data_IF_027176091947
#
_entry.id   IF_027176091947
#
_cell.length_a   1.000
_cell.length_b   1.000
_cell.length_c   1.000
_cell.angle_alpha   90.00
_cell.angle_beta   90.00
_cell.angle_gamma   90.00
#
_symmetry.space_group_name_H-M   'P 1'
#
loop_
_entity.id
_entity.type
_entity.pdbx_description
1 polymer ?
#
# COMPACT_ATOMS: atom_id res chain seq x y z
N UNK A 1 8.63 -9.04 -12.85
CA UNK A 1 7.83 -9.68 -12.84
C UNK A 1 7.28 -10.43 -13.37
N UNK A 2 6.79 -9.36 -15.09
CA UNK A 2 6.11 -9.91 -16.07
C UNK A 2 7.31 -10.26 -16.93
N UNK A 3 8.28 -9.53 -17.17
CA UNK A 3 9.52 -10.60 -17.80
C UNK A 3 9.81 -11.43 -17.16
N UNK A 4 10.06 -12.35 -16.21
CA UNK A 4 10.10 -13.19 -15.41
C UNK A 4 8.82 -14.41 -15.83
N UNK A 5 7.68 -13.78 -15.95
CA UNK A 5 6.15 -14.38 -16.28
C UNK A 5 6.08 -14.64 -17.81
N UNK A 6 6.60 -13.68 -18.60
CA UNK A 6 6.56 -13.96 -20.05
C UNK A 6 5.20 -14.53 -20.91
N UNK A 7 4.44 -13.98 -19.88
CA UNK A 7 3.27 -14.34 -20.63
C UNK A 7 2.14 -13.36 -20.30
N UNK A 8 1.21 -13.54 -18.71
CA UNK A 8 0.22 -11.97 -18.20
C UNK A 8 1.27 -10.85 -18.25
N UNK A 9 0.61 -9.91 -18.02
CA UNK A 9 1.34 -8.47 -17.91
C UNK A 9 0.24 -7.80 -16.81
N UNK A 10 0.64 -7.23 -16.06
CA UNK A 10 -0.18 -6.28 -15.05
C UNK A 10 -1.53 -5.43 -15.29
N UNK A 11 -2.42 -5.55 -15.31
CA UNK A 11 -3.75 -4.55 -15.32
C UNK A 11 -3.90 -3.67 -14.65
N UNK A 12 -3.99 -2.45 -15.30
CA UNK A 12 -3.73 -1.41 -14.11
C UNK A 12 -5.00 -0.80 -13.63
N UNK A 13 -5.75 -0.62 -12.47
CA UNK A 13 -6.77 -0.07 -12.01
C UNK A 13 -6.26 1.63 -11.16
N UNK A 14 -6.39 2.59 -12.08
CA UNK A 14 -6.15 4.18 -11.63
C UNK A 14 -7.49 4.49 -10.91
N UNK A 15 -7.38 4.64 -9.31
CA UNK A 15 -8.59 5.20 -8.79
C UNK A 15 -8.43 6.43 -8.07
N UNK A 16 -9.37 7.14 -7.44
CA UNK A 16 -9.35 8.07 -6.53
C UNK A 16 -10.84 8.00 -5.68
N UNK A 17 -10.56 8.24 -4.55
CA UNK A 17 -11.66 8.47 -3.44
C UNK A 17 -13.12 8.99 -3.77
N UNK A 18 -14.09 9.26 -3.36
CA UNK A 18 -14.86 9.73 -4.17
C UNK A 18 -15.20 11.29 -3.82
N UNK A 19 -14.40 11.48 -2.05
CA UNK A 19 -14.24 12.62 -1.61
C UNK A 19 -12.73 13.18 -1.39
N UNK A 20 -12.24 12.84 -2.81
CA UNK A 20 -10.84 13.31 -3.11
C UNK A 20 -9.99 13.09 -1.93
N UNK A 21 -9.71 12.37 -1.51
CA UNK A 21 -8.79 12.54 -0.31
C UNK A 21 -8.08 11.35 -0.07
N UNK A 22 -8.17 10.92 -1.49
CA UNK A 22 -7.09 9.42 -2.16
C UNK A 22 -7.16 9.42 -3.38
N UNK A 23 -5.92 8.45 -3.47
CA UNK A 23 -5.93 7.66 -4.78
C UNK A 23 -4.88 6.48 -4.86
N UNK A 24 -4.86 6.18 -6.07
CA UNK A 24 -3.80 4.71 -5.90
C UNK A 24 -3.91 3.80 -7.53
N UNK A 25 -2.90 3.22 -7.52
CA UNK A 25 -2.70 2.10 -8.48
C UNK A 25 -3.33 0.77 -8.07
N UNK A 26 -3.87 -0.07 -8.56
CA UNK A 26 -4.05 -1.12 -8.51
C UNK A 26 -3.43 -1.76 -9.38
N UNK A 27 -2.51 -2.76 -9.07
CA UNK A 27 -2.15 -3.71 -10.82
C UNK A 27 -1.52 -4.89 -10.21
N UNK A 28 -3.22 -5.96 -11.28
CA UNK A 28 -3.32 -6.92 -10.94
C UNK A 28 -2.57 -8.21 -12.02
N UNK A 29 -1.68 -9.14 -12.14
CA UNK A 29 -1.42 -10.11 -13.06
C UNK A 29 -2.72 -11.22 -12.65
N UNK A 30 -2.86 -12.05 -13.18
CA UNK A 30 -3.65 -13.22 -13.20
C UNK A 30 -3.19 -14.13 -14.56
N UNK A 31 -3.53 -15.54 -13.72
CA UNK A 31 -2.94 -16.74 -15.04
C UNK A 31 -2.15 -16.42 -16.10
N UNK A 32 -0.88 -16.27 -15.46
CA UNK A 32 0.20 -16.46 -15.71
C UNK A 32 1.21 -17.52 -15.98
N UNK A 33 2.32 -17.62 -16.64
CA UNK A 33 3.11 -18.93 -16.93
C UNK A 33 3.56 -18.96 -15.36
N UNK A 34 4.29 -17.88 -14.72
CA UNK A 34 4.62 -18.20 -13.23
C UNK A 34 3.90 -17.42 -12.33
N UNK A 35 3.15 -16.64 -12.33
CA UNK A 35 1.84 -16.29 -11.48
C UNK A 35 0.73 -16.65 -11.73
N UNK A 36 0.18 -17.40 -10.58
CA UNK A 36 -1.49 -17.65 -10.67
C UNK A 36 -2.38 -16.31 -10.58
N UNK A 37 -1.82 -15.78 -9.37
CA UNK A 37 -2.48 -14.47 -8.94
C UNK A 37 -0.83 -13.62 -8.58
N UNK A 38 -1.57 -12.37 -8.91
CA UNK A 38 -0.60 -11.06 -8.07
C UNK A 38 -0.55 -9.85 -7.71
N UNK A 39 -0.56 -8.98 -6.82
CA UNK A 39 -0.94 -7.35 -6.88
C UNK A 39 0.13 -6.87 -6.65
N UNK A 40 0.64 -5.60 -7.32
CA UNK A 40 1.28 -4.94 -6.87
C UNK A 40 0.58 -3.22 -6.81
N UNK A 41 0.28 -2.50 -5.70
CA UNK A 41 -0.62 -1.66 -5.16
C UNK A 41 0.04 -0.70 -4.75
N UNK A 42 -0.30 0.41 -5.23
CA UNK A 42 0.30 1.75 -4.72
C UNK A 42 -0.96 2.98 -3.94
N UNK A 43 -1.14 3.58 -3.27
CA UNK A 43 -2.00 4.20 -2.57
C UNK A 43 -1.04 5.76 -2.28
N UNK A 44 -2.16 6.60 -2.18
CA UNK A 44 -2.11 8.11 -1.14
C UNK A 44 -3.22 8.08 -0.87
N UNK A 45 -3.20 8.51 0.66
CA UNK A 45 -4.13 8.77 1.43
C UNK A 45 -4.44 10.15 2.16
N UNK A 46 -4.58 11.07 2.64
CA UNK A 46 -4.67 12.59 3.02
C UNK A 46 -6.13 12.33 4.26
N UNK A 47 -6.12 13.01 5.19
CA UNK A 47 -7.29 13.42 5.59
C UNK A 47 -7.25 14.23 6.87
N UNK A 48 -8.20 14.88 7.16
CA UNK A 48 -8.30 16.18 8.18
C UNK A 48 -8.36 15.60 9.82
N UNK A 49 -8.51 14.58 9.93
CA UNK A 49 -8.38 14.41 11.50
C UNK A 49 -8.46 12.46 11.43
N UNK A 50 -7.22 11.97 11.99
CA UNK A 50 -6.86 10.76 12.49
C UNK A 50 -8.47 10.06 12.74
N UNK A 51 -8.97 9.04 12.20
CA UNK A 51 -9.42 7.77 13.30
C UNK A 51 -9.31 7.65 14.86
N UNK A 52 -10.45 7.57 15.30
CA UNK A 52 -10.37 7.15 16.55
C UNK A 52 -9.50 6.05 17.39
N UNK A 53 -9.32 5.16 15.82
CA UNK A 53 -8.19 3.95 16.55
C UNK A 53 -6.99 3.98 16.87
N UNK A 54 -6.39 4.99 15.78
CA UNK A 54 -5.19 5.54 15.49
C UNK A 54 -4.53 6.69 17.20
N UNK A 55 -5.45 7.28 17.43
CA UNK A 55 -5.40 8.18 18.42
C UNK A 55 -5.19 7.58 19.47
N UNK A 56 -5.87 6.72 19.89
CA UNK A 56 -6.20 5.83 21.16
C UNK A 56 -5.02 5.87 21.90
N UNK A 57 -3.94 5.16 20.99
CA UNK A 57 -2.73 4.69 21.42
C UNK A 57 -1.26 6.07 21.23
N UNK A 58 -1.97 7.01 20.60
CA UNK A 58 -1.24 7.96 20.27
C UNK A 58 -1.69 9.52 20.34
N UNK A 59 -2.65 9.89 21.36
CA UNK A 59 -3.01 10.84 21.75
C UNK A 59 -2.42 12.33 21.05
N UNK A 60 -1.62 12.58 20.57
CA UNK A 60 -0.65 13.72 20.30
C UNK A 60 -0.98 13.98 18.54
N UNK A 61 -1.69 12.65 17.89
CA UNK A 61 -2.67 12.67 16.51
C UNK A 61 -3.28 13.50 16.41
N UNK A 62 -4.21 13.48 17.54
CA UNK A 62 -5.60 14.03 17.62
C UNK A 62 -5.64 15.55 16.91
N UNK A 63 -6.34 15.76 15.92
CA UNK A 63 -6.64 17.32 15.45
C UNK A 63 -6.00 17.33 14.47
N UNK A 64 -4.92 16.85 14.14
CA UNK A 64 -3.75 16.86 12.84
C UNK A 64 -4.35 16.29 11.74
N UNK A 65 -4.10 16.88 10.37
CA UNK A 65 -3.99 16.59 9.15
C UNK A 65 -3.10 15.25 8.59
N UNK A 66 -3.49 13.98 8.05
CA UNK A 66 -2.66 13.06 7.73
C UNK A 66 -2.42 12.89 6.46
N UNK A 67 -1.20 12.44 5.69
CA UNK A 67 -0.72 11.68 4.74
C UNK A 67 -0.25 10.43 5.01
N UNK A 68 -0.76 9.14 4.22
CA UNK A 68 -0.54 7.87 3.96
C UNK A 68 -0.06 7.53 2.96
N UNK A 69 1.03 6.69 2.42
CA UNK A 69 1.40 6.66 1.37
C UNK A 69 2.42 5.29 1.64
N UNK A 70 2.09 4.44 0.20
CA UNK A 70 2.99 3.38 0.33
C UNK A 70 2.74 2.28 -0.80
N UNK A 71 3.38 1.43 -0.72
CA UNK A 71 3.61 0.14 -1.92
C UNK A 71 3.47 -0.84 -1.01
N UNK A 72 2.08 -1.85 -1.21
CA UNK A 72 2.04 -3.62 -1.03
C UNK A 72 2.14 -4.30 -2.52
N UNK A 73 2.36 -5.16 -1.54
CA UNK A 73 2.32 -6.42 -2.99
C UNK A 73 2.20 -7.56 -2.37
N UNK A 74 1.42 -8.82 -2.90
CA UNK A 74 1.40 -10.21 -2.64
C UNK A 74 1.37 -10.91 -4.14
N UNK A 75 2.24 -12.24 -4.05
CA UNK A 75 2.40 -12.41 -5.44
C UNK A 75 2.78 -14.04 -4.81
N UNK A 76 1.43 -15.11 -5.91
CA UNK A 76 1.30 -16.31 -5.74
C UNK A 76 1.58 -16.78 -7.01
N UNK A 77 2.56 -17.68 -6.81
CA UNK A 77 3.03 -18.57 -8.05
C UNK A 77 1.77 -19.36 -7.96
N UNK A 78 2.23 -20.07 -9.82
CA UNK A 78 1.57 -20.90 -9.81
C UNK A 78 2.37 -22.61 -9.52
N UNK A 79 3.71 -22.67 -9.37
CA UNK A 79 4.28 -23.48 -9.01
C UNK A 79 4.98 -23.73 -7.39
N UNK A 80 4.59 -24.89 -7.08
CA UNK A 80 3.99 -24.84 -5.46
C UNK A 80 5.39 -25.55 -5.10
N UNK A 81 6.62 -25.52 -5.61
CA UNK A 81 8.09 -24.88 -5.40
C UNK A 81 8.17 -23.40 -5.26
N UNK A 82 7.25 -22.70 -5.85
CA UNK A 82 8.06 -21.39 -5.57
C UNK A 82 7.22 -20.85 -4.38
N UNK A 83 7.81 -19.79 -3.38
CA UNK A 83 6.86 -19.77 -2.15
C UNK A 83 6.21 -18.54 -2.62
N UNK A 84 4.89 -18.06 -1.76
CA UNK A 84 4.26 -16.61 -1.75
C UNK A 84 5.06 -15.80 -1.52
N UNK A 85 5.20 -14.82 -2.12
CA UNK A 85 5.81 -13.65 -1.26
C UNK A 85 4.62 -12.28 -1.26
N UNK A 86 5.28 -11.64 -0.06
CA UNK A 86 4.77 -10.34 0.82
C UNK A 86 5.64 -9.41 0.74
N UNK A 87 5.43 -7.83 0.24
CA UNK A 87 6.02 -6.53 0.95
C UNK A 87 5.25 -5.70 1.05
N UNK A 88 5.86 -4.78 2.03
CA UNK A 88 5.41 -3.25 2.17
C UNK A 88 5.87 -2.60 2.49
N UNK A 89 5.72 -1.07 1.75
CA UNK A 89 6.89 0.03 2.09
C UNK A 89 5.90 0.88 2.49
N UNK A 90 5.81 1.80 3.41
CA UNK A 90 5.09 2.27 3.69
C UNK A 90 5.49 3.76 4.77
N UNK A 91 4.66 5.32 4.43
CA UNK A 91 5.02 6.17 4.84
C UNK A 91 4.22 7.00 5.24
N UNK A 92 4.20 7.48 6.53
CA UNK A 92 3.00 8.47 6.98
C UNK A 92 3.51 9.73 7.85
N UNK A 93 2.64 10.83 7.76
CA UNK A 93 3.04 12.13 8.30
C UNK A 93 1.82 12.53 9.23
N UNK A 94 1.85 12.82 10.17
CA UNK A 94 0.85 14.05 10.12
C UNK A 94 1.35 15.81 11.35
N UNK A 95 0.55 16.27 10.67
CA UNK A 95 0.84 17.84 10.74
C UNK A 95 -0.10 18.77 10.97
N UNK A 96 0.24 19.81 11.89
CA UNK A 96 -0.20 20.82 12.38
C UNK A 96 0.38 22.06 12.64
N UNK A 97 -0.37 23.11 11.81
CA UNK A 97 0.56 24.40 12.05
C UNK A 97 0.82 24.88 13.42
N UNK A 98 2.40 25.52 13.40
CA UNK A 98 3.35 25.57 14.84
C UNK A 98 3.40 24.36 15.56
N UNK A 99 3.34 23.46 14.79
CA UNK A 99 3.63 22.08 15.63
C UNK A 99 5.02 21.46 14.76
N UNK A 100 5.74 20.60 15.47
CA UNK A 100 6.82 19.60 14.84
C UNK A 100 6.14 18.29 14.17
N UNK A 101 5.93 17.89 13.23
CA UNK A 101 5.35 17.06 11.92
C UNK A 101 5.81 15.47 12.70
N UNK A 102 5.12 14.45 12.74
CA UNK A 102 4.92 13.36 13.44
C UNK A 102 4.51 12.27 12.44
N UNK A 103 5.69 11.93 11.73
CA UNK A 103 6.35 10.64 10.89
C UNK A 103 6.96 9.60 11.16
N UNK A 104 6.88 8.58 10.22
CA UNK A 104 7.44 7.47 9.73
C UNK A 104 7.26 6.42 9.17
N UNK A 105 8.40 5.44 9.01
CA UNK A 105 8.71 4.31 8.27
C UNK A 105 8.13 3.26 9.03
N UNK A 106 7.49 2.30 7.68
CA UNK A 106 6.71 0.69 8.26
C UNK A 106 6.72 -0.04 7.07
N UNK A 107 7.27 -0.90 6.87
CA UNK A 107 7.41 -2.16 6.24
C UNK A 107 8.28 -3.35 6.54
N UNK A 108 8.32 -3.75 5.50
CA UNK A 108 8.93 -5.63 5.96
C UNK A 108 8.41 -5.99 4.50
N UNK A 109 8.98 -7.15 4.52
CA UNK A 109 9.00 -8.74 3.66
C UNK A 109 8.78 -9.91 4.15
N UNK A 110 8.38 -10.86 3.51
CA UNK A 110 8.18 -12.13 4.00
C UNK A 110 8.13 -13.33 2.84
N UNK A 111 8.54 -14.17 3.26
CA UNK A 111 7.88 -15.27 2.44
C UNK A 111 7.30 -16.31 3.41
N UNK A 112 6.29 -17.03 2.50
CA UNK A 112 4.86 -18.41 2.50
C UNK A 112 5.76 -19.51 2.13
#
# INVERSE_FOLDING_TARGET
MESLDGGAVFEKDHWTKKDGNGSGITSVICDGNVFEKGGVNFSIVEGNKMPKSATTLRPELEGRKYTALGVSLVLHPENPYIPTAHANVRFFVAEEPDKEPIWWFGGGFDLT
#
